data_IF_732426623310
#
_entry.id   IF_732426623310
#
_cell.length_a   1.000
_cell.length_b   1.000
_cell.length_c   1.000
_cell.angle_alpha   90.00
_cell.angle_beta   90.00
_cell.angle_gamma   90.00
#
_symmetry.space_group_name_H-M   'P 1'
#
loop_
_entity.id
_entity.type
_entity.pdbx_description
1 polymer ?
#
# COMPACT_ATOMS: atom_id res chain seq x y z
N UNK A 1 3.39 -0.98 15.30
CA UNK A 1 2.46 0.07 15.21
C UNK A 1 1.20 -1.00 15.76
N UNK A 2 0.49 -0.42 16.11
CA UNK A 2 -1.06 -0.73 16.48
C UNK A 2 -2.01 0.28 16.10
N UNK A 3 -2.66 0.16 15.19
CA UNK A 3 -3.98 0.64 14.58
C UNK A 3 -5.74 -0.29 15.13
N UNK A 4 -6.72 1.09 14.52
CA UNK A 4 -7.42 -0.22 14.25
C UNK A 4 -8.00 -0.98 13.70
N UNK A 5 -8.57 -2.10 13.53
CA UNK A 5 -8.61 -2.89 12.12
C UNK A 5 -10.41 -2.53 11.27
N UNK A 6 -10.66 -1.13 11.91
CA UNK A 6 -12.53 -0.75 11.51
C UNK A 6 -12.33 0.26 10.67
N UNK A 7 -10.72 1.28 10.78
CA UNK A 7 -11.08 2.16 10.38
C UNK A 7 -9.88 2.65 9.26
N UNK A 8 -9.20 2.93 8.00
CA UNK A 8 -8.01 3.28 7.56
C UNK A 8 -7.45 4.10 7.39
N UNK A 9 -7.73 5.14 7.99
CA UNK A 9 -7.27 6.62 7.61
C UNK A 9 -6.09 6.86 8.74
N UNK A 10 -5.68 5.95 9.67
CA UNK A 10 -4.94 6.76 11.01
C UNK A 10 -3.51 5.32 10.86
N UNK A 11 -3.85 4.03 10.44
CA UNK A 11 -3.38 3.27 9.46
C UNK A 11 -2.46 3.43 8.39
N UNK A 12 -3.21 4.14 7.48
CA UNK A 12 -2.24 4.74 5.61
C UNK A 12 -1.42 5.82 6.30
N UNK A 13 -1.58 6.86 7.35
CA UNK A 13 -1.12 7.73 7.51
C UNK A 13 0.47 7.39 8.11
N UNK A 14 0.33 6.09 9.04
CA UNK A 14 1.42 5.94 9.95
C UNK A 14 2.50 5.01 8.57
N UNK A 15 1.81 4.55 7.64
CA UNK A 15 2.35 3.61 6.65
C UNK A 15 3.39 3.69 6.60
N UNK A 16 4.47 4.86 5.69
CA UNK A 16 5.33 5.49 5.64
C UNK A 16 6.35 5.11 6.45
N UNK A 17 6.20 5.41 7.91
CA UNK A 17 7.28 5.22 8.98
C UNK A 17 7.20 3.80 8.93
N UNK A 18 6.14 2.48 8.77
CA UNK A 18 6.54 1.67 9.22
C UNK A 18 7.12 1.03 7.83
N UNK A 19 6.94 1.63 6.56
CA UNK A 19 7.84 1.19 5.88
C UNK A 19 9.63 1.28 6.02
N UNK A 20 9.61 2.31 6.50
CA UNK A 20 11.12 3.54 6.47
C UNK A 20 11.77 2.96 8.12
N UNK A 21 10.95 1.93 8.87
CA UNK A 21 11.02 1.59 9.86
C UNK A 21 11.44 -0.01 10.10
N UNK A 22 10.73 -0.81 8.73
CA UNK A 22 10.11 -2.08 8.89
C UNK A 22 9.23 -2.96 9.75
N UNK A 23 8.61 -1.98 10.47
CA UNK A 23 7.83 -1.90 11.62
C UNK A 23 6.30 -2.96 11.43
N UNK A 24 6.32 -3.87 11.88
CA UNK A 24 4.88 -4.42 11.94
C UNK A 24 3.67 -3.93 12.22
N UNK A 25 2.83 -4.47 11.61
CA UNK A 25 1.39 -4.09 11.92
C UNK A 25 0.73 -4.48 12.73
N UNK A 26 0.01 -4.61 13.74
CA UNK A 26 -0.50 -5.56 14.64
C UNK A 26 -2.59 -4.55 14.89
N UNK A 27 -3.41 -5.70 14.68
CA UNK A 27 -5.16 -4.73 14.44
C UNK A 27 -5.59 -4.78 15.70
N UNK A 28 -5.99 -4.10 16.32
CA UNK A 28 -7.24 -3.66 17.44
C UNK A 28 -8.14 -3.90 17.01
N UNK A 29 -9.12 -4.34 17.78
CA UNK A 29 -10.65 -4.86 17.63
C UNK A 29 -11.19 -4.09 19.26
N UNK A 30 -12.27 -3.48 19.39
CA UNK A 30 -12.61 -2.69 20.30
C UNK A 30 -12.53 -3.75 22.00
N UNK A 31 -12.48 -4.88 21.58
CA UNK A 31 -12.23 -5.48 22.88
C UNK A 31 -10.64 -5.83 22.91
N UNK A 32 -9.71 -4.84 22.33
CA UNK A 32 -8.23 -4.98 21.98
C UNK A 32 -7.87 -6.01 21.55
N UNK A 33 -6.38 -5.99 21.58
CA UNK A 33 -5.86 -7.33 20.87
C UNK A 33 -5.86 -8.32 21.37
N UNK A 34 -5.64 -9.39 20.21
CA UNK A 34 -5.84 -11.27 20.52
C UNK A 34 -4.74 -11.43 20.91
N UNK A 35 -4.14 -13.18 21.56
CA UNK A 35 -3.59 -13.32 22.23
C UNK A 35 -2.50 -13.59 21.69
N UNK A 36 -2.40 -13.89 19.99
CA UNK A 36 -1.39 -14.39 19.43
C UNK A 36 -0.84 -12.89 19.07
N UNK A 37 -1.42 -12.24 19.02
CA UNK A 37 -0.57 -10.54 18.52
C UNK A 37 0.04 -9.91 19.97
N UNK A 38 -0.30 -10.29 21.12
CA UNK A 38 0.33 -10.05 22.46
C UNK A 38 1.19 -10.98 22.87
N UNK A 39 1.23 -11.82 22.02
CA UNK A 39 2.89 -13.15 22.26
C UNK A 39 3.51 -12.67 21.36
N UNK A 40 3.16 -12.07 20.06
CA UNK A 40 4.21 -11.18 19.26
C UNK A 40 4.83 -10.27 19.96
N UNK A 41 4.26 -9.07 20.16
CA UNK A 41 4.45 -8.28 20.88
C UNK A 41 5.45 -8.45 22.05
N UNK A 42 5.64 -9.67 22.78
CA UNK A 42 6.43 -9.56 24.23
C UNK A 42 7.76 -9.62 23.70
N UNK A 43 8.06 -9.51 21.90
CA UNK A 43 9.37 -9.27 21.64
C UNK A 43 9.84 -7.78 21.15
N UNK A 44 9.19 -6.61 21.40
CA UNK A 44 9.10 -5.72 21.42
C UNK A 44 9.15 -4.94 22.75
N UNK A 45 9.80 -3.28 22.69
CA UNK A 45 10.24 -2.78 23.74
C UNK A 45 9.03 -1.42 24.22
N UNK A 46 8.65 -1.29 22.77
CA UNK A 46 7.95 0.08 22.14
C UNK A 46 7.03 -0.50 21.39
N UNK A 47 5.52 -0.04 21.92
CA UNK A 47 4.56 0.01 20.87
C UNK A 47 4.16 1.45 20.57
N UNK A 48 4.03 1.29 18.93
CA UNK A 48 3.12 3.21 18.47
C UNK A 48 2.04 2.94 18.84
N UNK A 49 0.58 3.48 18.91
CA UNK A 49 -0.60 3.26 19.04
C UNK A 49 -1.08 4.25 18.21
N UNK A 50 -1.31 4.28 17.08
CA UNK A 50 -1.95 5.65 16.27
C UNK A 50 -3.40 5.25 16.22
N UNK A 51 -4.12 6.73 16.65
CA UNK A 51 -5.78 7.02 16.82
C UNK A 51 -6.40 6.87 17.87
N UNK A 52 -6.85 7.80 18.56
CA UNK A 52 -8.00 8.10 20.08
C UNK A 52 -8.28 6.84 20.46
N UNK A 53 -9.13 7.03 21.29
CA UNK A 53 -9.08 5.72 22.40
C UNK A 53 -10.64 5.06 21.66
N UNK A 54 -11.40 5.99 20.88
CA UNK A 54 -12.30 5.11 19.95
C UNK A 54 -12.09 4.13 19.27
N UNK A 55 -10.67 4.87 18.50
CA UNK A 55 -9.96 3.87 17.24
C UNK A 55 -9.34 3.05 18.27
N UNK A 56 -8.78 2.80 19.18
CA UNK A 56 -7.86 1.84 19.73
C UNK A 56 -8.11 2.00 21.23
N UNK A 57 -8.79 1.19 21.48
CA UNK A 57 -9.55 1.33 23.09
C UNK A 57 -7.90 1.71 24.30
N UNK A 58 -8.15 2.05 25.23
CA UNK A 58 -7.03 2.03 26.23
C UNK A 58 -7.06 0.87 26.83
N UNK A 59 -7.32 -0.32 27.01
CA UNK A 59 -7.25 -1.79 27.06
C UNK A 59 -6.32 -1.76 26.60
N UNK A 60 -6.10 -1.59 25.23
CA UNK A 60 -4.94 -1.75 24.08
C UNK A 60 -3.83 -1.37 25.72
N UNK A 61 -3.26 -0.88 25.75
CA UNK A 61 -2.21 -0.09 26.53
C UNK A 61 -2.09 -0.47 27.89
N UNK A 62 -3.29 -1.15 28.43
CA UNK A 62 -2.91 -2.11 29.62
C UNK A 62 -2.68 -3.70 29.07
N UNK A 63 -2.86 -4.17 28.34
CA UNK A 63 -2.55 -5.03 27.76
C UNK A 63 -0.80 -5.16 27.58
N UNK A 64 -0.71 -4.16 26.94
CA UNK A 64 0.95 -4.05 26.01
C UNK A 64 1.59 -3.74 27.78
N UNK A 65 1.40 -2.86 28.71
CA UNK A 65 1.74 -2.84 29.73
C UNK A 65 2.08 -4.30 31.08
N UNK A 66 1.05 -4.92 30.84
CA UNK A 66 0.79 -6.09 31.64
C UNK A 66 1.81 -7.14 31.04
N UNK A 67 2.39 -7.04 29.59
CA UNK A 67 3.24 -8.05 28.81
C UNK A 67 4.82 -7.08 28.80
N UNK A 68 4.85 -6.19 29.45
CA UNK A 68 6.86 -5.31 29.79
C UNK A 68 6.57 -4.42 28.23
N UNK A 69 5.24 -4.20 28.00
CA UNK A 69 5.97 -3.36 26.15
C UNK A 69 5.36 -1.33 26.42
N UNK A 70 6.55 -0.90 26.79
CA UNK A 70 6.05 0.69 26.73
C UNK A 70 5.04 1.09 25.59
N UNK A 71 4.42 2.29 25.75
CA UNK A 71 3.69 2.91 24.65
C UNK A 71 3.75 4.16 23.72
N UNK A 72 3.65 4.63 22.87
CA UNK A 72 3.67 6.12 22.41
C UNK A 72 2.33 6.10 21.96
N UNK A 73 0.87 6.75 22.35
CA UNK A 73 -0.25 7.24 21.52
C UNK A 73 0.03 8.33 20.39
N UNK A 74 0.17 8.31 19.42
CA UNK A 74 -0.68 9.28 18.48
C UNK A 74 -2.06 9.62 18.16
N UNK A 75 -2.29 10.47 18.47
CA UNK A 75 -3.63 10.84 18.34
C UNK A 75 -4.12 12.33 18.02
N UNK A 76 -5.36 12.92 16.87
CA UNK A 76 -6.03 14.35 17.29
C UNK A 76 -7.29 13.60 17.12
N UNK A 77 -8.11 15.37 17.08
CA UNK A 77 -9.97 15.16 17.34
C UNK A 77 -10.34 14.47 16.34
N UNK A 78 -9.69 14.51 14.89
CA UNK A 78 -9.77 14.01 13.85
C UNK A 78 -9.10 12.86 13.25
N UNK A 79 -8.91 12.16 11.72
CA UNK A 79 -8.59 12.09 11.01
C UNK A 79 -7.41 12.53 10.51
N UNK A 80 -7.67 13.90 9.86
CA UNK A 80 -6.74 14.78 9.86
C UNK A 80 -5.64 15.40 10.99
N UNK A 81 -6.47 15.96 12.02
CA UNK A 81 -5.25 15.84 13.02
C UNK A 81 -4.53 15.11 13.49
N UNK A 82 -4.68 13.44 13.49
CA UNK A 82 -4.13 12.60 13.43
C UNK A 82 -3.19 12.24 12.64
N UNK A 83 -3.88 12.70 10.85
CA UNK A 83 -2.09 12.36 10.48
C UNK A 83 -1.46 13.39 10.58
N UNK A 84 -1.59 14.80 10.49
CA UNK A 84 -0.88 15.50 10.74
C UNK A 84 0.33 15.70 12.04
N UNK A 85 -0.11 14.77 13.25
CA UNK A 85 0.54 14.51 14.72
C UNK A 85 2.04 13.23 14.28
N UNK A 86 0.99 12.55 13.53
CA UNK A 86 1.63 10.97 12.90
C UNK A 86 2.89 11.81 11.65
N UNK A 87 2.59 12.42 10.61
CA UNK A 87 3.99 13.45 10.12
C UNK A 87 4.85 14.05 10.90
N UNK A 88 4.18 14.82 12.24
CA UNK A 88 5.22 15.38 12.97
C UNK A 88 5.97 14.54 13.48
N UNK A 89 5.38 13.17 13.97
CA UNK A 89 6.27 12.12 14.81
C UNK A 89 7.60 11.59 13.88
N UNK A 90 6.51 11.28 12.35
CA UNK A 90 7.59 10.51 11.39
C UNK A 90 8.80 11.60 11.22
N UNK A 91 8.61 12.95 11.02
CA UNK A 91 9.34 13.40 11.02
C UNK A 91 10.92 13.85 11.68
N UNK A 92 10.24 14.07 13.22
CA UNK A 92 11.04 14.07 13.88
C UNK A 92 11.94 12.43 14.74
N UNK A 93 11.23 11.67 15.06
CA UNK A 93 11.93 10.52 15.22
C UNK A 93 13.18 9.98 14.14
N UNK A 94 12.69 9.90 12.52
CA UNK A 94 13.62 9.83 12.12
C UNK A 94 14.34 10.86 10.88
N UNK A 95 14.39 12.29 11.70
CA UNK A 95 15.40 13.07 11.39
C UNK A 95 15.32 13.48 9.79
N UNK A 96 14.23 13.39 9.43
CA UNK A 96 13.79 13.72 7.83
C UNK A 96 13.88 15.08 7.85
N UNK A 97 14.48 15.32 6.42
CA UNK A 97 14.37 16.43 5.43
C UNK A 97 13.94 16.64 4.13
N UNK A 98 12.56 16.41 3.91
CA UNK A 98 12.27 15.49 2.96
C UNK A 98 11.86 16.97 1.90
N UNK A 99 12.09 16.24 0.25
CA UNK A 99 11.92 17.51 -0.49
C UNK A 99 10.42 17.05 -1.20
N UNK A 100 9.97 16.60 -0.57
CA UNK A 100 8.58 16.37 -1.44
C UNK A 100 7.53 15.57 -0.48
N UNK A 101 5.87 16.17 -0.24
CA UNK A 101 5.23 15.42 0.67
C UNK A 101 4.05 14.91 -0.63
N UNK A 102 3.53 13.83 0.13
CA UNK A 102 2.24 13.11 -0.17
C UNK A 102 0.99 13.61 0.56
N UNK A 103 -0.19 14.25 -0.44
CA UNK A 103 -1.04 14.23 0.25
C UNK A 103 -2.61 13.20 -0.08
N UNK A 104 -3.67 12.96 0.37
CA UNK A 104 -4.78 12.19 -0.38
C UNK A 104 -5.94 12.56 0.68
N UNK A 105 -6.51 12.35 0.06
CA UNK A 105 -8.45 12.12 0.48
C UNK A 105 -8.26 11.44 1.99
N UNK A 106 -8.99 12.12 3.01
CA UNK A 106 -9.43 11.00 4.52
C UNK A 106 -10.84 10.65 4.09
N UNK A 107 -11.20 11.09 3.09
CA UNK A 107 -12.92 10.68 2.96
C UNK A 107 -12.42 8.77 2.29
N UNK A 108 -12.09 8.37 1.87
CA UNK A 108 -11.32 6.88 1.36
C UNK A 108 -10.12 6.51 1.15
N UNK A 109 -10.09 5.25 0.67
CA UNK A 109 -8.73 4.76 0.97
C UNK A 109 -7.75 4.13 -0.30
N UNK A 110 -8.59 4.80 -1.61
CA UNK A 110 -7.61 3.84 -2.33
C UNK A 110 -6.51 4.85 -2.80
N UNK A 111 -6.53 6.01 -2.64
CA UNK A 111 -5.51 6.85 -2.77
C UNK A 111 -4.47 6.93 -1.76
N UNK A 112 -5.13 7.03 -1.09
CA UNK A 112 -4.18 6.93 0.37
C UNK A 112 -3.28 5.41 0.48
N UNK A 113 -4.06 4.51 0.05
CA UNK A 113 -3.11 3.09 -0.08
C UNK A 113 -2.07 3.65 -1.15
N UNK A 114 -1.62 3.82 -2.03
CA UNK A 114 -1.07 4.38 -3.18
C UNK A 114 -0.43 5.25 -2.63
N UNK A 115 -0.84 6.26 -1.92
CA UNK A 115 -0.31 7.62 -1.60
C UNK A 115 1.04 7.35 -0.10
N UNK A 116 0.41 6.25 0.52
CA UNK A 116 1.48 5.43 1.83
C UNK A 116 2.52 4.83 1.29
N UNK A 117 2.28 4.27 0.19
CA UNK A 117 4.16 3.41 -0.78
C UNK A 117 4.85 4.39 -1.17
N UNK A 118 4.09 5.17 -1.76
CA UNK A 118 4.67 6.33 -2.69
C UNK A 118 5.80 7.00 -1.31
N UNK A 119 5.19 7.98 -0.27
CA UNK A 119 5.67 8.53 0.37
C UNK A 119 6.64 7.94 1.47
N UNK A 120 6.46 6.38 1.35
CA UNK A 120 7.56 5.36 2.00
C UNK A 120 8.93 5.30 1.35
N UNK A 121 8.89 4.68 0.11
CA UNK A 121 9.85 5.11 -0.87
C UNK A 121 10.61 6.50 -0.93
N UNK A 122 9.98 7.56 -0.85
CA UNK A 122 10.41 8.93 -0.80
C UNK A 122 10.94 9.21 0.33
N UNK A 123 10.89 8.81 1.77
CA UNK A 123 11.26 9.19 2.90
C UNK A 123 10.34 10.48 2.96
N UNK A 124 9.33 10.41 3.32
CA UNK A 124 8.24 11.56 3.60
C UNK A 124 6.64 11.03 4.14
N UNK A 125 6.42 12.01 4.39
CA UNK A 125 5.18 11.00 4.68
C UNK A 125 3.79 11.59 4.18
N UNK A 126 2.60 10.77 4.60
CA UNK A 126 1.02 11.21 4.02
C UNK A 126 0.81 11.66 4.65
N UNK A 127 -0.16 12.72 4.68
CA UNK A 127 -0.92 13.66 5.00
C UNK A 127 -2.19 13.90 4.36
N UNK A 128 -3.74 13.60 5.12
CA UNK A 128 -4.72 13.44 4.66
C UNK A 128 -5.39 14.95 4.29
N UNK A 129 -6.15 15.21 3.52
CA UNK A 129 -6.65 16.80 3.55
C UNK A 129 -8.59 16.07 2.96
N UNK A 130 -9.43 17.02 3.82
CA UNK A 130 -10.66 17.26 3.09
C UNK A 130 -10.74 18.42 1.94
N UNK A 131 -10.66 19.46 3.09
CA UNK A 131 -11.37 20.76 2.17
C UNK A 131 -9.75 21.89 2.93
N UNK A 132 -10.02 22.82 1.86
CA UNK A 132 -8.99 23.86 2.22
C UNK A 132 -8.56 24.70 3.99
N UNK A 133 -9.65 23.98 4.71
CA UNK A 133 -9.64 24.26 6.36
C UNK A 133 -8.59 22.70 6.83
N UNK A 134 -8.56 22.21 6.25
CA UNK A 134 -7.81 20.86 6.71
C UNK A 134 -6.80 21.13 7.57
N UNK A 135 -6.14 20.67 8.78
CA UNK A 135 -4.87 21.30 9.78
C UNK A 135 -3.67 20.82 9.09
N UNK A 136 -4.02 20.01 8.09
CA UNK A 136 -2.77 19.44 7.35
C UNK A 136 -2.01 20.29 6.20
N UNK A 137 -3.14 21.30 5.77
CA UNK A 137 -2.61 22.20 4.63
C UNK A 137 -1.34 23.29 5.51
N UNK A 138 -1.39 23.32 6.81
CA UNK A 138 -0.45 24.30 7.38
C UNK A 138 0.72 23.29 7.87
N UNK A 139 1.00 22.56 7.25
CA UNK A 139 2.25 21.29 7.21
C UNK A 139 3.16 22.14 6.89
N UNK A 140 3.35 23.04 5.62
CA UNK A 140 4.29 23.67 5.30
C UNK A 140 5.37 24.15 6.48
N UNK A 141 5.21 24.76 7.55
CA UNK A 141 5.88 25.03 8.51
C UNK A 141 6.65 24.01 8.88
N UNK A 142 6.49 22.88 9.04
CA UNK A 142 7.44 21.44 9.58
C UNK A 142 8.10 20.76 8.02
N UNK A 143 7.56 21.56 6.82
CA UNK A 143 8.59 20.89 5.65
C UNK A 143 8.88 22.24 5.12
N UNK A 144 9.83 22.67 5.30
CA UNK A 144 10.43 23.67 5.19
C UNK A 144 11.22 23.59 3.47
N UNK A 145 12.04 22.54 2.84
CA UNK A 145 12.71 22.20 1.86
C UNK A 145 11.78 21.23 0.90
N UNK A 146 10.55 21.05 1.13
CA UNK A 146 9.50 20.59 0.12
C UNK A 146 9.52 21.27 -1.34
N UNK A 147 10.15 20.94 -1.98
CA UNK A 147 9.99 21.25 -3.85
C UNK A 147 9.05 20.51 -4.75
N UNK A 148 8.54 19.64 -4.04
CA UNK A 148 7.54 18.79 -4.38
C UNK A 148 6.00 18.07 -3.82
N UNK A 149 4.87 18.38 -4.03
CA UNK A 149 3.93 17.71 -4.02
C UNK A 149 3.38 17.22 -4.53
N UNK A 150 3.21 15.72 -4.16
CA UNK A 150 1.99 14.99 -4.98
C UNK A 150 0.73 15.03 -4.26
N UNK A 151 -0.46 15.21 -4.79
CA UNK A 151 -1.56 15.23 -4.51
C UNK A 151 -2.57 13.80 -5.23
N UNK A 152 -2.80 12.97 -4.52
CA UNK A 152 -3.71 11.86 -5.14
C UNK A 152 -4.65 12.09 -4.89
N UNK A 153 -5.24 11.53 -6.37
CA UNK A 153 -6.77 11.55 -6.36
C UNK A 153 -7.22 12.53 -7.43
N UNK A 154 -8.63 12.31 -8.03
CA UNK A 154 -9.05 12.95 -9.15
C UNK A 154 -9.63 14.35 -8.49
N UNK A 155 -10.52 15.32 -9.17
CA UNK A 155 -11.20 16.51 -8.70
C UNK A 155 -12.21 16.06 -7.87
N UNK A 156 -12.72 15.28 -7.91
CA UNK A 156 -13.72 14.64 -6.46
C UNK A 156 -13.36 13.78 -5.70
N UNK A 157 -12.12 14.13 -5.15
CA UNK A 157 -11.11 13.19 -3.94
C UNK A 157 -10.49 14.54 -3.29
N UNK A 158 -10.08 15.40 -4.07
CA UNK A 158 -9.28 16.43 -3.90
C UNK A 158 -9.87 18.01 -4.36
N UNK A 159 -10.67 18.28 -3.93
CA UNK A 159 -11.29 19.36 -4.94
C UNK A 159 -10.30 20.67 -4.99
N UNK A 160 -10.89 21.51 -6.31
CA UNK A 160 -9.80 22.64 -6.27
C UNK A 160 -9.29 23.51 -5.50
N UNK A 161 -10.09 23.97 -4.54
CA UNK A 161 -9.98 24.62 -3.75
C UNK A 161 -8.95 24.42 -2.56
N UNK A 162 -9.21 23.27 -2.62
CA UNK A 162 -8.10 22.10 -1.69
C UNK A 162 -6.53 22.07 -1.96
N UNK A 163 -6.75 21.70 -3.39
CA UNK A 163 -5.33 21.70 -4.19
C UNK A 163 -4.91 22.94 -4.18
N UNK A 164 -5.40 23.79 -4.27
CA UNK A 164 -4.74 25.17 -4.30
C UNK A 164 -4.63 25.92 -2.98
N UNK A 165 -5.11 25.73 -2.05
CA UNK A 165 -4.69 25.24 -0.53
C UNK A 165 -3.09 24.90 -0.29
N UNK A 166 -3.41 23.77 -0.96
CA UNK A 166 -1.98 22.82 -0.98
C UNK A 166 -1.20 23.56 -1.05
N UNK A 167 -1.23 23.40 -2.15
CA UNK A 167 0.08 23.95 -3.65
C UNK A 167 0.79 25.14 -2.65
N UNK A 168 -0.40 26.29 -2.65
CA UNK A 168 -0.12 27.61 -2.02
C UNK A 168 0.42 27.95 -0.95
N UNK A 169 0.42 26.57 0.40
CA UNK A 169 0.76 27.26 1.41
C UNK A 169 2.42 26.51 0.82
N UNK A 170 2.82 25.93 -0.05
CA UNK A 170 4.05 25.27 -0.20
C UNK A 170 4.81 26.39 -0.53
N UNK A 171 4.23 27.63 -1.48
CA UNK A 171 4.30 28.38 -2.38
C UNK A 171 4.78 27.65 -4.14
N UNK A 172 4.24 26.67 -4.21
CA UNK A 172 4.48 26.11 -5.43
C UNK A 172 3.10 26.51 -6.12
N UNK A 173 3.17 26.89 -7.46
CA UNK A 173 2.32 26.45 -8.53
C UNK A 173 1.48 25.23 -9.54
N UNK A 174 0.82 25.17 -9.83
CA UNK A 174 0.48 23.79 -10.34
C UNK A 174 1.27 23.50 -11.96
N UNK A 175 1.76 22.82 -11.60
CA UNK A 175 2.10 21.84 -13.41
C UNK A 175 1.37 20.72 -13.68
N UNK A 176 0.82 21.05 -14.68
CA UNK A 176 0.20 20.02 -15.22
C UNK A 176 0.91 18.48 -15.67
N UNK A 177 0.49 17.83 -15.09
CA UNK A 177 1.32 16.14 -15.42
C UNK A 177 1.16 16.14 -16.66
N UNK A 178 2.32 16.99 -17.88
CA UNK A 178 2.18 16.15 -19.04
C UNK A 178 2.53 14.59 -19.30
N UNK A 179 2.03 13.69 -19.05
CA UNK A 179 2.68 12.43 -19.17
C UNK A 179 3.98 12.33 -20.49
N UNK A 180 5.25 12.09 -19.97
CA UNK A 180 6.19 11.66 -21.10
C UNK A 180 5.97 10.61 -21.49
N UNK A 181 5.88 10.95 -23.00
CA UNK A 181 5.54 9.72 -24.11
C UNK A 181 6.35 8.31 -23.43
N UNK A 182 5.95 7.82 -23.10
CA UNK A 182 6.33 6.60 -22.26
C UNK A 182 7.32 6.11 -23.69
N UNK A 183 8.82 5.75 -23.42
CA UNK A 183 9.57 5.59 -24.52
C UNK A 183 8.73 4.40 -25.63
N UNK A 184 8.88 4.37 -26.17
CA UNK A 184 8.32 3.41 -27.64
C UNK A 184 8.73 2.13 -27.12
N UNK A 185 7.75 1.10 -26.40
CA UNK A 185 8.60 -0.10 -25.81
C UNK A 185 9.93 -0.94 -26.76
N UNK A 186 10.81 -0.75 -26.11
CA UNK A 186 11.81 -1.13 -27.01
C UNK A 186 11.44 -2.14 -27.66
N UNK A 187 11.55 -2.21 -28.62
CA UNK A 187 11.08 -3.76 -29.58
C UNK A 187 11.74 -4.88 -28.59
N UNK A 188 10.15 -5.63 -28.19
CA UNK A 188 10.69 -6.81 -27.30
C UNK A 188 11.76 -7.69 -28.35
N UNK A 189 12.65 -7.86 -26.94
CA UNK A 189 13.64 -8.30 -27.71
C UNK A 189 13.08 -9.71 -29.03
N UNK A 190 13.76 -9.86 -30.06
CA UNK A 190 13.10 -10.76 -30.85
C UNK A 190 12.95 -12.29 -30.20
N UNK A 191 11.90 -12.58 -30.07
CA UNK A 191 11.58 -13.55 -29.48
C UNK A 191 12.42 -14.86 -30.04
N UNK A 192 13.27 -15.77 -29.46
CA UNK A 192 14.28 -15.83 -30.19
C UNK A 192 13.42 -17.26 -31.36
N UNK A 193 13.84 -16.93 -32.90
CA UNK A 193 13.54 -17.91 -33.42
C UNK A 193 13.69 -19.29 -32.74
N UNK A 194 12.62 -20.21 -33.25
CA UNK A 194 12.86 -21.47 -32.88
C UNK A 194 14.05 -21.79 -33.63
N UNK A 195 14.92 -22.00 -32.88
CA UNK A 195 16.23 -23.01 -32.70
C UNK A 195 15.41 -24.25 -33.81
N UNK A 196 15.79 -24.87 -34.89
CA UNK A 196 15.45 -25.77 -35.47
C UNK A 196 16.19 -26.86 -34.73
N UNK A 197 17.32 -27.02 -34.16
CA UNK A 197 17.51 -27.88 -32.67
C UNK A 197 16.87 -28.30 -31.58
N UNK A 198 16.30 -27.18 -31.44
CA UNK A 198 15.09 -26.95 -29.79
C UNK A 198 14.28 -26.68 -30.23
N UNK A 199 13.05 -27.71 -30.85
CA UNK A 199 11.66 -27.21 -31.30
C UNK A 199 11.21 -26.90 -29.70
N UNK A 200 10.57 -25.80 -29.68
CA UNK A 200 9.06 -24.87 -28.84
C UNK A 200 8.14 -25.51 -28.83
N UNK A 201 8.35 -26.48 -27.86
CA UNK A 201 6.99 -27.22 -27.67
C UNK A 201 5.87 -26.11 -27.34
N UNK A 202 4.62 -26.63 -27.16
CA UNK A 202 3.36 -26.12 -26.83
C UNK A 202 3.49 -25.12 -25.29
N UNK A 203 2.29 -24.28 -24.99
CA UNK A 203 2.64 -23.49 -23.69
C UNK A 203 1.94 -24.17 -22.45
N UNK A 204 0.95 -25.47 -22.75
CA UNK A 204 0.91 -26.08 -21.28
C UNK A 204 1.70 -27.67 -20.99
N UNK A 205 1.57 -28.04 -19.46
CA UNK A 205 1.89 -29.73 -19.43
C UNK A 205 1.16 -30.74 -19.11
N UNK A 206 1.09 -31.40 -19.49
CA UNK A 206 -0.12 -32.55 -18.96
C UNK A 206 0.05 -32.88 -17.50
N UNK A 207 -0.82 -32.49 -17.20
CA UNK A 207 -1.20 -33.08 -15.57
C UNK A 207 -1.70 -31.68 -15.24
N UNK A 208 -1.80 -30.66 -15.81
CA UNK A 208 -2.01 -28.93 -15.40
C UNK A 208 -3.07 -28.57 -15.97
N UNK A 209 -4.18 -27.80 -14.54
CA UNK A 209 -5.22 -27.49 -15.07
C UNK A 209 -5.67 -26.64 -16.30
N UNK A 210 -6.61 -26.58 -17.26
CA UNK A 210 -7.30 -26.28 -18.30
C UNK A 210 -8.64 -25.65 -17.80
N UNK A 211 -8.93 -24.31 -18.79
CA UNK A 211 -10.32 -23.55 -18.78
C UNK A 211 -11.23 -24.93 -19.23
N UNK A 212 -12.80 -24.54 -18.89
CA UNK A 212 -13.58 -24.93 -19.48
C UNK A 212 -13.97 -24.45 -21.02
N UNK A 213 -13.37 -23.08 -21.18
CA UNK A 213 -13.04 -22.87 -22.58
C UNK A 213 -12.44 -23.69 -24.10
N UNK A 214 -11.32 -24.20 -23.12
CA UNK A 214 -9.94 -25.03 -23.63
C UNK A 214 -10.62 -26.55 -23.72
N UNK A 215 -11.56 -26.85 -23.21
CA UNK A 215 -12.14 -28.51 -23.61
C UNK A 215 -11.99 -28.50 -24.93
N UNK A 216 -11.21 -30.00 -24.94
CA UNK A 216 -11.45 -30.44 -26.54
C UNK A 216 -10.40 -29.91 -27.58
N UNK A 217 -9.64 -28.79 -26.98
CA UNK A 217 -8.19 -28.31 -27.71
C UNK A 217 -7.44 -28.64 -27.62
N UNK A 218 -6.05 -29.00 -28.61
CA UNK A 218 -4.93 -29.94 -27.93
C UNK A 218 -3.46 -29.01 -28.28
N UNK A 219 -2.73 -29.06 -27.70
CA UNK A 219 -1.54 -28.45 -27.86
C UNK A 219 -0.50 -29.67 -27.71
N UNK A 220 0.75 -28.68 -27.67
CA UNK A 220 2.08 -29.74 -27.22
C UNK A 220 3.10 -29.54 -25.84
N UNK A 221 2.92 -30.75 -25.14
CA UNK A 221 3.63 -30.93 -23.69
C UNK A 221 4.56 -29.89 -23.90
N UNK A 222 4.84 -28.51 -22.70
CA UNK A 222 6.51 -27.94 -23.26
C UNK A 222 7.48 -28.69 -22.96
N UNK A 223 7.49 -30.05 -22.24
CA UNK A 223 8.52 -30.52 -21.76
C UNK A 223 9.18 -31.99 -22.95
N UNK A 224 7.95 -32.16 -23.27
CA UNK A 224 8.31 -33.51 -24.20
C UNK A 224 7.88 -33.43 -25.98
N UNK A 225 7.36 -32.25 -26.16
CA UNK A 225 6.37 -32.11 -27.67
C UNK A 225 5.28 -32.83 -27.90
N UNK A 226 4.99 -33.70 -27.04
CA UNK A 226 3.52 -34.62 -27.26
C UNK A 226 2.50 -34.06 -27.24
N UNK A 227 1.60 -34.78 -27.95
CA UNK A 227 0.36 -34.07 -28.05
C UNK A 227 -0.28 -34.54 -27.32
N UNK A 228 -1.23 -33.06 -25.93
CA UNK A 228 -1.89 -33.62 -25.19
C UNK A 228 -3.56 -32.64 -25.64
N UNK A 229 -4.73 -32.85 -24.82
CA UNK A 229 -5.31 -32.44 -25.20
C UNK A 229 -6.38 -32.01 -23.52
N UNK A 230 -6.92 -31.00 -23.67
CA UNK A 230 -7.87 -30.75 -22.50
C UNK A 230 -9.08 -31.31 -22.24
N UNK A 231 -9.03 -31.76 -21.25
CA UNK A 231 -10.49 -32.75 -21.19
C UNK A 231 -10.85 -33.34 -19.40
N UNK A 232 -11.93 -33.66 -19.33
CA UNK A 232 -11.98 -34.43 -17.88
C UNK A 232 -11.94 -35.77 -18.22
N UNK A 233 -10.83 -36.47 -17.52
CA UNK A 233 -10.38 -37.72 -17.88
C UNK A 233 -11.30 -38.75 -16.28
N UNK A 234 -11.41 -39.80 -16.14
CA UNK A 234 -12.01 -40.59 -14.82
C UNK A 234 -11.80 -39.93 -13.96
N UNK A 235 -12.15 -39.57 -13.02
CA UNK A 235 -11.18 -39.61 -11.49
C UNK A 235 -10.87 -37.54 -11.43
N UNK A 236 -11.16 -36.88 -12.83
CA UNK A 236 -10.87 -35.71 -12.41
C UNK A 236 -12.03 -34.87 -12.26
N UNK A 237 -11.81 -34.15 -11.33
CA UNK A 237 -13.03 -33.09 -10.73
C UNK A 237 -12.72 -31.88 -11.70
N UNK A 238 -11.73 -31.27 -12.09
CA UNK A 238 -11.57 -30.45 -12.96
C UNK A 238 -11.22 -30.90 -14.15
N UNK A 239 -11.53 -30.24 -15.33
CA UNK A 239 -10.86 -30.56 -16.73
C UNK A 239 -9.04 -30.36 -16.69
N UNK A 240 -8.34 -31.04 -17.20
CA UNK A 240 -6.36 -30.70 -17.30
C UNK A 240 -6.46 -31.69 -18.62
N UNK A 241 -4.97 -31.18 -18.99
CA UNK A 241 -4.27 -31.23 -20.13
C UNK A 241 -3.98 -32.79 -19.85
N UNK A 242 -4.19 -33.58 -20.73
CA UNK A 242 -4.22 -35.21 -21.05
C UNK A 242 -3.07 -35.55 -21.80
N UNK A 243 -2.17 -36.72 -22.15
CA UNK A 243 -1.60 -37.00 -23.39
C UNK A 243 -3.15 -37.57 -23.81
N UNK A 244 -2.55 -37.64 -25.80
CA UNK A 244 -3.63 -38.12 -26.76
C UNK A 244 -3.06 -39.85 -26.54
#
# INVERSE_FOLDING_TARGET
>A
IISTGFNFADALSISPYSYMQSAPFFLSSQSGLDEASLNTLRNFQTAIIVGGEQAVPTSVEQQLKSIGVSTVRIQGTTRYETSLEIGKFTLNNLSLDPSSVVYATGANFPDALSGSALAGINKTVLLLAQNDSSPTICASSMLPNVESVYVLGGQNAIGPATFNAISSSFGLSYREYVPQPTPNPQPEPDKPQPNPNNPVYGTHKAGQFCKKADLNKTDHDTRNGKLIVCKVANGDKQPRWHYV
#
